data_IF_559172613902
#
_entry.id   IF_559172613902
#
_cell.length_a   1.000
_cell.length_b   1.000
_cell.length_c   1.000
_cell.angle_alpha   90.00
_cell.angle_beta   90.00
_cell.angle_gamma   90.00
#
_symmetry.space_group_name_H-M   'P 1'
#
loop_
_entity.id
_entity.type
_entity.pdbx_description
1 polymer ?
#
# COMPACT_ATOMS: atom_id res chain seq x y z
N UNK A 1 -6.52 -8.04 1.62
CA UNK A 1 -7.33 -8.19 0.51
C UNK A 1 -7.28 -6.80 -0.01
N UNK A 2 -7.05 -6.08 -1.09
CA UNK A 2 -7.08 -5.27 -1.98
C UNK A 2 -8.47 -4.98 -1.48
N UNK A 3 -9.20 -3.26 -1.47
CA UNK A 3 -10.42 -2.84 -1.64
C UNK A 3 -10.38 -1.63 -2.71
N UNK A 4 -10.98 -2.28 -3.73
CA UNK A 4 -11.05 -1.03 -5.05
C UNK A 4 -12.51 -0.68 -4.75
N UNK A 5 -12.52 0.39 -5.29
CA UNK A 5 -14.02 1.14 -5.19
C UNK A 5 -14.46 1.67 -6.96
N UNK A 6 -15.22 1.81 -7.43
CA UNK A 6 -15.62 2.38 -8.99
C UNK A 6 -16.50 2.57 -9.34
N UNK A 7 -16.31 4.52 -8.90
CA UNK A 7 -17.66 5.21 -9.05
C UNK A 7 -17.71 6.25 -10.42
N UNK A 8 -19.11 5.59 -11.01
CA UNK A 8 -19.28 6.35 -12.40
C UNK A 8 -20.80 6.31 -12.26
N UNK A 9 -21.87 7.40 -12.85
CA UNK A 9 -23.06 7.19 -13.01
C UNK A 9 -23.79 6.45 -14.19
N UNK A 10 -22.68 6.08 -14.81
CA UNK A 10 -23.20 5.47 -15.96
C UNK A 10 -22.60 3.67 -15.62
N UNK A 11 -23.96 3.19 -15.68
CA UNK A 11 -24.12 1.89 -15.29
C UNK A 11 -23.54 0.56 -16.29
N UNK A 12 -23.37 0.71 -17.81
CA UNK A 12 -22.43 -0.12 -18.55
C UNK A 12 -21.19 0.26 -18.56
N UNK A 13 -20.81 1.61 -18.23
CA UNK A 13 -19.23 1.97 -18.48
C UNK A 13 -18.60 1.48 -17.02
N UNK A 14 -19.70 1.79 -15.87
CA UNK A 14 -19.34 1.30 -14.02
C UNK A 14 -19.06 -0.52 -14.71
N UNK A 15 -19.81 -0.80 -15.18
CA UNK A 15 -19.27 -2.49 -15.00
C UNK A 15 -18.36 -2.85 -16.27
N UNK A 16 -18.27 -2.33 -16.83
CA UNK A 16 -17.10 -2.89 -17.75
C UNK A 16 -15.51 -2.33 -17.32
N UNK A 17 -15.41 -0.81 -16.58
CA UNK A 17 -14.49 -1.09 -15.87
C UNK A 17 -14.25 -2.10 -14.50
N UNK A 18 -15.25 -2.20 -13.76
CA UNK A 18 -14.89 -3.64 -13.42
C UNK A 18 -14.84 -4.87 -13.95
N UNK A 19 -15.23 -5.40 -15.22
CA UNK A 19 -14.51 -6.64 -15.58
C UNK A 19 -13.06 -6.27 -16.16
N UNK A 20 -12.58 -5.18 -16.70
CA UNK A 20 -11.27 -4.52 -16.72
C UNK A 20 -10.71 -4.82 -15.35
N UNK A 21 -10.43 -4.55 -14.43
CA UNK A 21 -10.04 -4.07 -12.88
C UNK A 21 -9.87 -5.91 -13.02
N UNK A 22 -11.19 -6.34 -12.61
CA UNK A 22 -10.80 -8.22 -11.97
C UNK A 22 -10.42 -8.96 -13.09
N UNK A 23 -10.02 -8.82 -13.83
CA UNK A 23 -9.08 -9.39 -15.15
C UNK A 23 -7.66 -9.19 -14.86
N UNK A 24 -7.28 -7.23 -14.22
CA UNK A 24 -6.32 -7.04 -13.94
C UNK A 24 -5.82 -7.37 -12.77
N UNK A 25 -6.54 -7.66 -11.71
CA UNK A 25 -6.31 -7.74 -10.38
C UNK A 25 -6.70 -9.54 -10.27
N UNK A 26 -6.71 -10.45 -10.98
CA UNK A 26 -6.20 -11.82 -11.46
C UNK A 26 -5.42 -12.87 -10.32
N UNK A 27 -4.42 -12.46 -10.48
CA UNK A 27 -3.56 -12.82 -9.09
C UNK A 27 -4.01 -12.29 -7.73
N UNK A 28 -4.36 -11.25 -7.76
CA UNK A 28 -4.50 -10.62 -6.05
C UNK A 28 -5.69 -10.62 -5.65
N UNK A 29 -5.65 -11.35 -4.12
CA UNK A 29 -6.87 -11.04 -3.14
C UNK A 29 -7.55 -9.86 -3.17
N UNK A 30 -8.49 -9.32 -3.97
CA UNK A 30 -9.38 -8.12 -3.96
C UNK A 30 -10.65 -8.84 -4.01
N UNK A 31 -11.15 -7.69 -3.81
CA UNK A 31 -12.55 -7.05 -3.40
C UNK A 31 -13.04 -5.89 -4.55
N UNK A 32 -13.75 -5.49 -5.16
CA UNK A 32 -14.53 -4.39 -5.88
C UNK A 32 -16.08 -3.87 -5.35
N UNK A 33 -16.03 -2.74 -4.98
CA UNK A 33 -17.02 -2.16 -4.66
C UNK A 33 -17.39 -1.40 -6.29
N UNK A 34 -19.14 -1.17 -6.79
CA UNK A 34 -19.23 -0.14 -7.18
C UNK A 34 -20.38 0.76 -6.91
N UNK A 35 -19.95 1.84 -7.21
CA UNK A 35 -21.34 3.22 -6.43
C UNK A 35 -21.51 3.56 -8.17
N UNK A 36 -23.22 3.72 -7.92
CA UNK A 36 -23.43 4.71 -8.93
C UNK A 36 -24.01 5.88 -8.93
N UNK A 37 -23.32 6.81 -7.90
CA UNK A 37 -23.46 7.94 -6.99
C UNK A 37 -21.85 8.48 -6.37
N UNK A 38 -21.66 10.01 -6.46
CA UNK A 38 -20.95 9.70 -5.66
C UNK A 38 -20.82 9.91 -3.95
N UNK A 39 -21.83 10.14 -3.61
CA UNK A 39 -22.60 10.28 -2.28
C UNK A 39 -22.67 9.18 -1.35
N UNK A 40 -23.04 8.01 -2.31
CA UNK A 40 -22.90 6.67 -1.76
C UNK A 40 -21.51 6.35 -1.43
N UNK A 41 -20.99 6.61 -2.33
CA UNK A 41 -19.57 6.48 -2.03
C UNK A 41 -18.99 7.03 -0.52
N UNK A 42 -18.62 8.42 -0.73
CA UNK A 42 -18.46 9.20 0.22
C UNK A 42 -19.17 8.85 1.94
N UNK A 43 -20.29 8.37 1.78
CA UNK A 43 -21.32 7.79 3.06
C UNK A 43 -20.98 6.93 3.31
N UNK A 44 -19.97 5.62 2.66
CA UNK A 44 -19.45 4.45 3.11
C UNK A 44 -18.09 4.49 3.75
N UNK A 45 -17.50 5.83 3.02
CA UNK A 45 -16.21 5.71 3.76
C UNK A 45 -16.29 7.21 4.53
N UNK A 46 -17.11 7.69 5.05
CA UNK A 46 -17.18 8.45 6.37
C UNK A 46 -17.74 7.97 7.70
N UNK A 47 -18.88 6.94 7.35
CA UNK A 47 -20.18 6.62 8.30
C UNK A 47 -19.81 5.01 8.10
N UNK A 48 -19.66 4.54 7.02
CA UNK A 48 -19.74 2.99 7.20
C UNK A 48 -18.90 2.25 7.33
N UNK A 49 -17.36 2.98 7.80
CA UNK A 49 -16.34 2.58 7.68
C UNK A 49 -15.65 1.38 6.64
N UNK A 50 -15.90 1.92 5.48
CA UNK A 50 -15.09 1.36 4.34
C UNK A 50 -13.77 2.13 4.12
N UNK A 51 -13.00 1.65 3.83
CA UNK A 51 -11.53 2.05 3.35
C UNK A 51 -11.11 1.79 2.43
N UNK A 52 -11.39 2.05 0.99
CA UNK A 52 -10.92 1.72 -0.32
C UNK A 52 -8.98 1.97 -0.35
N UNK A 53 -8.45 1.22 -0.93
CA UNK A 53 -7.21 1.24 -0.87
C UNK A 53 -6.50 1.89 -2.42
N UNK A 54 -7.51 1.46 -3.25
CA UNK A 54 -7.55 2.22 -4.54
C UNK A 54 -9.53 2.74 -5.06
N UNK A 55 -9.60 4.23 -5.29
CA UNK A 55 -10.53 4.45 -6.12
C UNK A 55 -10.93 5.00 -7.57
N UNK A 56 -11.54 4.63 -8.24
CA UNK A 56 -11.46 4.65 -9.95
C UNK A 56 -12.37 5.85 -10.05
N UNK A 57 -12.59 6.77 -10.30
CA UNK A 57 -13.33 7.52 -9.71
C UNK A 57 -13.72 8.60 -11.69
N UNK A 58 -15.32 8.74 -11.86
CA UNK A 58 -15.02 9.34 -13.12
C UNK A 58 -15.57 10.63 -12.28
N UNK A 59 -14.96 11.70 -13.05
CA UNK A 59 -14.78 12.82 -13.25
C UNK A 59 -16.44 13.64 -13.36
N UNK A 60 -17.28 13.05 -14.02
CA UNK A 60 -18.02 14.23 -14.64
C UNK A 60 -19.45 12.97 -13.84
N UNK A 61 -20.05 13.35 -12.71
CA UNK A 61 -21.11 12.74 -12.21
C UNK A 61 -22.46 13.61 -11.73
N UNK A 62 -23.28 13.53 -11.62
CA UNK A 62 -24.46 14.42 -11.62
C UNK A 62 -24.78 15.31 -10.74
N UNK A 63 -24.26 14.94 -9.62
CA UNK A 63 -24.32 14.72 -8.10
C UNK A 63 -23.06 16.05 -7.36
N UNK A 64 -22.32 15.50 -8.24
CA UNK A 64 -20.72 15.91 -7.06
C UNK A 64 -19.72 15.60 -8.52
N UNK A 65 -18.66 16.36 -8.61
CA UNK A 65 -17.60 15.89 -9.55
C UNK A 65 -16.97 15.23 -9.10
N UNK A 66 -16.31 14.48 -9.63
CA UNK A 66 -14.91 13.18 -9.14
C UNK A 66 -14.02 13.69 -8.69
N UNK A 67 -13.71 15.11 -8.67
CA UNK A 67 -12.45 15.58 -7.98
C UNK A 67 -12.72 16.14 -6.90
N UNK A 68 -14.00 17.05 -6.62
CA UNK A 68 -14.55 16.74 -5.12
C UNK A 68 -14.34 16.00 -4.37
N UNK A 69 -15.29 14.74 -4.86
CA UNK A 69 -14.71 13.77 -4.19
C UNK A 69 -13.34 13.04 -3.72
N UNK A 70 -12.64 13.28 -4.50
CA UNK A 70 -11.60 13.19 -4.50
C UNK A 70 -10.52 13.55 -3.83
N UNK A 71 -11.21 14.89 -3.56
CA UNK A 71 -10.57 16.11 -2.06
C UNK A 71 -10.88 15.11 -0.83
N UNK A 72 -12.11 14.73 -0.95
CA UNK A 72 -12.78 14.64 0.17
C UNK A 72 -12.31 12.56 0.78
N UNK A 73 -11.78 11.97 -0.53
CA UNK A 73 -10.84 10.89 -0.30
C UNK A 73 -9.64 11.18 0.23
N UNK A 74 -9.18 11.87 -0.31
CA UNK A 74 -7.49 12.26 0.69
C UNK A 74 -7.49 12.53 1.48
N UNK A 75 -8.89 13.51 2.23
CA UNK A 75 -8.63 13.66 3.20
C UNK A 75 -9.00 12.80 4.68
N UNK A 76 -10.19 11.75 4.18
CA UNK A 76 -10.51 11.00 4.91
C UNK A 76 -9.79 9.64 5.18
N UNK A 77 -9.20 9.08 3.80
CA UNK A 77 -7.91 8.27 3.75
C UNK A 77 -7.58 8.55 2.73
N UNK A 78 -6.35 9.09 3.53
CA UNK A 78 -5.04 9.48 2.85
C UNK A 78 -4.05 8.57 2.26
N UNK A 79 -4.51 6.96 2.72
CA UNK A 79 -3.69 5.88 1.95
C UNK A 79 -4.58 5.84 0.74
N UNK A 80 -5.38 6.33 0.47
CA UNK A 80 -6.90 5.34 -0.64
C UNK A 80 -5.49 5.96 -2.44
N UNK A 81 -5.53 5.32 -3.20
CA UNK A 81 -5.11 5.73 -4.55
C UNK A 81 -6.23 5.91 -5.46
N UNK A 82 -6.11 7.43 -5.72
CA UNK A 82 -7.04 7.72 -6.53
C UNK A 82 -6.67 7.51 -8.04
N UNK A 83 -7.57 7.05 -9.49
CA UNK A 83 -7.26 6.93 -10.49
C UNK A 83 -8.59 7.76 -11.15
N UNK A 84 -8.63 9.05 -11.68
CA UNK A 84 -9.55 9.30 -12.56
C UNK A 84 -9.36 8.57 -14.30
N UNK A 85 -10.99 8.71 -14.25
CA UNK A 85 -11.77 8.25 -15.55
C UNK A 85 -12.29 8.92 -16.02
N UNK A 86 -12.59 9.80 -17.33
CA UNK A 86 -13.22 10.78 -17.81
C UNK A 86 -13.43 10.81 -19.23
N UNK A 87 -14.41 10.97 -20.63
CA UNK A 87 -14.42 11.48 -21.32
C UNK A 87 -14.15 12.57 -22.26
N UNK A 88 -13.52 13.22 -21.44
CA UNK A 88 -12.62 14.62 -21.76
C UNK A 88 -11.39 14.74 -21.19
N UNK A 89 -10.55 15.46 -21.93
CA UNK A 89 -9.02 15.97 -21.56
C UNK A 89 -8.97 16.98 -20.42
N UNK A 90 -9.85 17.52 -20.91
CA UNK A 90 -9.86 19.28 -20.64
C UNK A 90 -10.11 19.61 -18.34
N UNK A 91 -10.55 18.42 -17.99
CA UNK A 91 -10.14 18.16 -16.72
C UNK A 91 -8.66 17.84 -16.00
N UNK A 92 -8.08 17.53 -16.52
CA UNK A 92 -7.01 17.04 -16.60
C UNK A 92 -6.11 18.37 -15.69
N UNK A 93 -6.39 19.36 -15.94
CA UNK A 93 -5.72 20.78 -15.19
C UNK A 93 -6.43 20.57 -13.70
N UNK A 94 -7.66 20.28 -13.46
CA UNK A 94 -7.80 20.69 -12.43
C UNK A 94 -7.66 18.87 -11.34
N UNK A 95 -7.58 17.82 -12.00
CA UNK A 95 -7.10 17.02 -11.67
C UNK A 95 -6.00 16.93 -10.71
N UNK A 96 -4.80 17.88 -11.33
CA UNK A 96 -3.70 18.47 -10.78
C UNK A 96 -3.85 18.93 -9.21
N UNK A 97 -4.97 19.26 -8.84
CA UNK A 97 -5.50 19.97 -7.71
C UNK A 97 -5.51 18.99 -6.86
N UNK A 98 -5.60 17.76 -7.04
CA UNK A 98 -5.65 16.57 -5.88
C UNK A 98 -4.37 15.71 -6.12
N UNK A 99 -4.41 14.75 -4.56
CA UNK A 99 -3.72 14.06 -5.16
C UNK A 99 -4.40 12.40 -5.82
N UNK A 100 -3.71 12.36 -6.81
CA UNK A 100 -4.17 11.08 -7.36
C UNK A 100 -2.78 10.38 -8.21
N UNK A 101 -3.54 9.13 -8.87
CA UNK A 101 -1.63 8.14 -9.42
C UNK A 101 -2.46 8.58 -11.01
N UNK A 102 -3.20 8.37 -11.58
CA UNK A 102 -3.18 8.11 -12.68
C UNK A 102 -4.82 9.30 -13.37
N UNK A 103 -4.55 9.57 -14.53
CA UNK A 103 -5.64 9.89 -15.65
C UNK A 103 -6.11 9.15 -16.55
N UNK A 104 -7.14 8.73 -17.25
CA UNK A 104 -7.42 7.84 -17.96
C UNK A 104 -8.54 8.42 -19.04
N UNK A 105 -8.31 8.38 -20.28
CA UNK A 105 -9.81 8.88 -21.23
C UNK A 105 -10.32 7.59 -20.73
N UNK A 106 -11.69 7.36 -21.04
CA UNK A 106 -13.27 6.58 -21.14
C UNK A 106 -12.37 5.80 -22.28
N UNK A 107 -12.19 6.60 -23.67
CA UNK A 107 -11.84 5.92 -24.63
C UNK A 107 -10.41 4.79 -24.45
N UNK A 108 -9.55 4.55 -23.89
CA UNK A 108 -8.37 3.84 -23.96
C UNK A 108 -8.45 3.47 -22.32
N UNK A 109 -9.27 2.80 -21.72
CA UNK A 109 -9.48 2.52 -20.16
C UNK A 109 -9.21 1.07 -20.28
N UNK A 110 -9.58 0.31 -21.70
CA UNK A 110 -8.82 -1.41 -21.82
C UNK A 110 -7.43 -1.21 -21.64
N UNK A 111 -6.60 -0.59 -22.13
CA UNK A 111 -4.83 -0.24 -22.49
C UNK A 111 -4.26 0.52 -20.94
N UNK A 112 -5.10 1.24 -20.46
CA UNK A 112 -4.58 2.22 -19.27
C UNK A 112 -5.17 1.82 -17.97
N UNK A 113 -6.23 1.19 -17.84
CA UNK A 113 -6.88 0.76 -16.30
C UNK A 113 -5.86 -0.33 -15.74
N UNK A 114 -5.41 -1.12 -16.72
CA UNK A 114 -4.34 -2.05 -15.76
C UNK A 114 -3.24 -1.72 -15.48
N UNK A 115 -2.68 -0.88 -16.32
CA UNK A 115 -1.14 -0.43 -15.71
C UNK A 115 -1.48 0.84 -14.95
N UNK A 116 -2.43 1.11 -14.48
CA UNK A 116 -3.05 2.50 -13.95
C UNK A 116 -2.76 1.91 -12.13
N UNK A 117 -3.66 0.61 -12.56
CA UNK A 117 -3.99 -0.64 -10.94
C UNK A 117 -2.39 -0.79 -10.55
N UNK A 118 -1.77 -1.19 -11.90
CA UNK A 118 -0.39 -1.68 -11.16
C UNK A 118 0.74 -0.68 -10.74
N UNK A 119 0.72 0.52 -11.03
CA UNK A 119 1.28 1.62 -10.69
C UNK A 119 0.65 2.22 -9.72
N UNK A 120 -0.80 2.64 -9.01
CA UNK A 120 -1.42 2.38 -7.78
C UNK A 120 -0.89 1.50 -6.85
N UNK A 121 -1.00 0.22 -6.59
CA UNK A 121 -0.22 -1.08 -6.09
C UNK A 121 1.07 -0.85 -5.72
N UNK A 122 2.10 -0.37 -6.48
CA UNK A 122 3.26 -0.06 -6.23
C UNK A 122 3.45 1.30 -5.69
N UNK A 123 2.85 1.80 -5.96
CA UNK A 123 2.74 3.94 -4.79
C UNK A 123 1.69 2.61 -3.55
N UNK A 124 1.65 2.09 -2.75
CA UNK A 124 1.00 2.00 -1.64
C UNK A 124 2.43 0.93 -1.06
N UNK A 125 3.11 1.03 -1.50
CA UNK A 125 4.19 0.00 -0.89
C UNK A 125 5.59 1.26 -0.30
N UNK A 126 5.46 2.06 -1.35
CA UNK A 126 5.49 3.70 -0.75
C UNK A 126 5.32 4.23 -0.04
N UNK A 127 4.25 3.89 0.60
CA UNK A 127 3.88 4.50 1.47
C UNK A 127 3.00 3.76 2.84
N UNK A 128 3.49 2.25 2.90
CA UNK A 128 3.27 1.54 3.86
C UNK A 128 4.32 2.33 4.99
N UNK A 129 3.66 2.56 6.23
CA UNK A 129 4.53 3.34 7.38
C UNK A 129 4.03 2.17 8.59
N UNK A 130 5.57 2.54 9.77
CA UNK A 130 5.03 2.09 10.95
C UNK A 130 5.46 3.54 11.85
N UNK A 131 3.94 3.24 12.24
CA UNK A 131 3.63 4.20 13.71
C UNK A 131 4.36 3.63 14.62
N UNK A 132 4.81 4.91 15.52
CA UNK A 132 5.14 4.20 16.38
C UNK A 132 4.79 5.42 17.97
N UNK A 133 4.75 5.30 18.63
CA UNK A 133 4.92 6.25 20.50
C UNK A 133 6.65 6.46 20.71
N UNK A 134 6.83 7.52 20.88
CA UNK A 134 7.66 8.28 21.42
C UNK A 134 7.22 9.00 22.94
N UNK A 135 7.28 8.09 23.89
CA UNK A 135 6.31 9.17 25.01
C UNK A 135 4.73 9.56 24.84
N UNK A 136 4.52 11.08 24.56
CA UNK A 136 2.99 11.28 24.41
C UNK A 136 2.94 11.71 22.83
N UNK A 137 3.87 11.42 21.88
CA UNK A 137 4.17 11.93 20.51
C UNK A 137 3.64 10.38 20.05
N UNK A 138 3.38 10.82 18.49
CA UNK A 138 3.44 9.64 17.46
C UNK A 138 4.53 10.09 16.26
N UNK A 139 5.35 9.19 16.10
CA UNK A 139 6.09 9.28 14.66
C UNK A 139 5.82 8.36 13.48
N UNK A 140 5.59 8.86 12.55
CA UNK A 140 5.37 8.13 11.27
C UNK A 140 6.40 7.47 10.66
N UNK A 141 7.08 6.79 10.42
CA UNK A 141 8.47 6.16 9.72
C UNK A 141 7.75 5.14 8.47
N UNK A 142 8.46 5.93 7.34
CA UNK A 142 7.99 4.93 5.89
C UNK A 142 8.57 4.01 6.12
N UNK A 143 8.06 2.84 5.82
CA UNK A 143 8.25 1.44 5.65
C UNK A 143 9.54 0.67 5.00
N UNK A 144 9.88 1.82 4.10
CA UNK A 144 10.99 1.49 3.53
C UNK A 144 12.41 2.08 3.58
N UNK A 145 11.91 3.09 4.55
CA UNK A 145 13.37 3.52 5.36
C UNK A 145 13.60 2.19 6.96
N UNK A 146 12.88 1.51 6.59
CA UNK A 146 13.10 0.79 8.06
C UNK A 146 14.17 -0.65 7.64
N UNK A 147 15.16 -0.96 7.58
CA UNK A 147 15.61 -2.22 7.92
C UNK A 147 15.42 -3.14 8.36
N UNK A 148 15.47 -3.44 9.98
CA UNK A 148 15.15 -4.33 10.62
C UNK A 148 14.81 -3.65 12.57
N UNK A 149 13.75 -4.39 13.06
CA UNK A 149 13.55 -4.39 14.46
C UNK A 149 14.27 -4.97 14.92
N UNK A 150 15.01 -4.46 16.04
CA UNK A 150 15.79 -5.33 16.91
C UNK A 150 15.54 -5.32 18.60
N UNK A 151 15.11 -6.28 19.00
CA UNK A 151 14.43 -6.21 20.73
C UNK A 151 15.62 -6.05 21.44
N UNK A 152 15.96 -5.04 22.32
CA UNK A 152 17.04 -4.95 23.19
C UNK A 152 15.99 -4.58 24.84
N UNK A 153 16.23 -5.72 25.65
CA UNK A 153 15.12 -5.82 26.84
C UNK A 153 14.08 -5.60 26.92
N UNK A 154 13.78 -3.78 26.84
CA UNK A 154 12.54 -3.32 27.09
C UNK A 154 12.32 -2.23 26.31
N UNK A 155 12.99 -2.41 25.24
CA UNK A 155 13.08 -1.28 24.30
C UNK A 155 12.84 -2.21 23.02
N UNK A 156 12.44 -1.62 21.70
CA UNK A 156 13.06 -1.88 20.30
C UNK A 156 13.65 -0.67 19.35
N UNK A 157 14.81 -0.93 18.94
CA UNK A 157 15.65 -0.51 18.02
C UNK A 157 14.83 -0.38 16.54
N UNK A 158 14.74 0.54 16.04
CA UNK A 158 14.90 0.49 14.54
C UNK A 158 15.27 0.68 13.82
N UNK A 159 16.22 0.17 13.73
CA UNK A 159 17.19 0.37 12.40
C UNK A 159 16.19 1.04 11.13
N UNK A 160 16.67 2.40 10.69
CA UNK A 160 16.26 2.84 9.63
C UNK A 160 17.46 3.81 9.43
N UNK A 161 17.45 4.19 7.99
CA UNK A 161 18.18 5.39 7.04
C UNK A 161 17.49 6.45 7.11
N UNK A 162 17.86 7.58 7.55
CA UNK A 162 19.77 8.15 8.50
C UNK A 162 19.85 7.74 9.58
N UNK A 163 18.47 7.74 10.47
CA UNK A 163 18.90 7.62 11.61
C UNK A 163 17.99 6.31 12.53
N UNK A 164 18.89 5.70 13.33
CA UNK A 164 18.36 4.93 14.59
C UNK A 164 16.98 5.70 15.56
N UNK A 165 15.85 4.70 15.55
CA UNK A 165 14.80 5.14 16.64
C UNK A 165 14.72 4.44 17.73
N UNK A 166 13.90 4.35 19.00
CA UNK A 166 13.56 3.71 19.98
C UNK A 166 12.32 3.85 20.45
N UNK A 167 11.61 2.35 20.61
CA UNK A 167 10.30 2.54 21.23
C UNK A 167 10.63 1.94 22.05
N UNK A 168 9.13 2.00 23.59
CA UNK A 168 8.99 1.07 24.34
C UNK A 168 8.57 -0.32 23.65
N UNK A 169 7.23 0.10 22.41
CA UNK A 169 6.75 -1.09 21.83
C UNK A 169 7.36 -2.50 21.37
N UNK A 170 6.79 -3.48 21.48
CA UNK A 170 7.46 -4.39 20.52
C UNK A 170 7.50 -4.60 19.47
N UNK A 171 8.50 -5.24 18.79
CA UNK A 171 8.71 -5.49 17.45
C UNK A 171 6.86 -6.15 17.15
N UNK A 172 6.52 -6.74 17.37
CA UNK A 172 5.15 -7.78 17.23
C UNK A 172 3.90 -7.14 16.74
N UNK A 173 4.22 -6.04 17.99
CA UNK A 173 2.59 -4.79 17.79
C UNK A 173 3.10 -3.91 17.19
N UNK A 174 4.32 -3.46 16.67
CA UNK A 174 5.01 -2.64 15.25
C UNK A 174 4.35 -3.52 14.32
N UNK A 175 4.28 -4.22 13.80
CA UNK A 175 4.11 -5.21 12.66
C UNK A 175 2.86 -5.44 12.31
N UNK A 176 1.96 -5.66 13.68
CA UNK A 176 0.95 -5.76 13.43
C UNK A 176 0.54 -4.52 13.33
N UNK A 177 0.24 -3.42 13.27
CA UNK A 177 -0.42 -2.49 13.20
C UNK A 177 0.46 -1.58 12.30
N UNK A 178 1.30 -2.25 11.00
CA UNK A 178 2.02 -1.72 9.87
C UNK A 178 0.89 -2.58 8.87
N UNK A 179 0.05 -3.40 9.32
CA UNK A 179 -0.27 -3.83 7.89
C UNK A 179 0.54 -4.56 6.94
N UNK A 180 1.94 -4.64 7.49
CA UNK A 180 2.87 -5.13 6.56
C UNK A 180 3.70 -6.60 7.20
N UNK A 181 2.79 -7.37 7.95
CA UNK A 181 3.53 -8.92 8.82
C UNK A 181 4.42 -9.36 7.78
N UNK A 182 3.74 -9.89 6.76
CA UNK A 182 4.71 -10.58 5.28
C UNK A 182 5.95 -9.98 5.16
N UNK A 183 6.24 -8.72 4.78
CA UNK A 183 7.03 -7.79 4.97
C UNK A 183 8.76 -8.25 6.17
N UNK A 184 8.04 -8.13 7.34
CA UNK A 184 8.95 -8.75 8.07
C UNK A 184 9.46 -10.31 8.56
N UNK A 185 10.77 -10.51 8.46
CA UNK A 185 11.18 -11.89 8.87
C UNK A 185 11.78 -12.22 9.74
N UNK A 186 10.84 -12.83 10.83
CA UNK A 186 11.84 -13.43 12.22
C UNK A 186 12.60 -14.04 12.02
N UNK A 187 13.92 -13.73 11.89
CA UNK A 187 15.68 -14.60 11.63
C UNK A 187 16.28 -15.04 12.83
N UNK A 188 16.13 -14.02 13.89
CA UNK A 188 16.57 -14.39 15.43
C UNK A 188 15.39 -14.32 16.88
N UNK A 189 15.99 -14.62 17.89
CA UNK A 189 15.22 -14.18 18.88
C UNK A 189 14.65 -12.60 19.38
N UNK A 190 15.95 -11.89 18.87
CA UNK A 190 15.81 -9.95 18.95
C UNK A 190 15.33 -9.11 17.83
N UNK A 191 15.47 -10.00 16.49
CA UNK A 191 15.58 -9.29 15.26
C UNK A 191 14.77 -9.64 14.37
N UNK A 192 14.20 -8.59 13.41
CA UNK A 192 12.79 -9.10 12.74
C UNK A 192 13.51 -7.96 11.51
N UNK A 193 14.09 -8.44 10.34
CA UNK A 193 14.28 -8.15 9.26
C UNK A 193 13.11 -7.44 8.13
N UNK A 194 13.15 -6.61 7.55
CA UNK A 194 12.19 -5.85 6.60
C UNK A 194 13.05 -6.33 4.69
N UNK A 195 12.71 -7.46 4.65
CA UNK A 195 12.33 -8.56 3.80
C UNK A 195 13.18 -7.52 2.55
N UNK A 196 12.63 -6.68 2.25
CA UNK A 196 12.82 -5.75 0.85
C UNK A 196 13.91 -5.09 1.66
N UNK A 197 14.36 -4.81 2.80
CA UNK A 197 15.61 -3.67 2.86
C UNK A 197 17.34 -5.12 3.16
N UNK A 198 16.63 -6.58 2.50
CA UNK A 198 17.72 -7.44 2.50
C UNK A 198 18.58 -7.00 0.97
N UNK A 199 19.28 -7.24 1.10
CA UNK A 199 20.24 -6.74 -0.03
C UNK A 199 20.46 -8.07 -0.59
N UNK A 200 21.40 -9.11 0.32
CA UNK A 200 22.04 -10.54 0.29
C UNK A 200 21.71 -11.54 1.46
N UNK A 201 21.59 -12.37 1.22
CA UNK A 201 21.15 -13.91 2.10
C UNK A 201 22.79 -14.82 2.26
N UNK A 202 23.49 -14.46 3.33
CA UNK A 202 23.74 -15.34 3.77
C UNK A 202 23.99 -16.71 4.57
N UNK A 203 24.92 -17.60 4.70
CA UNK A 203 24.24 -18.76 6.02
C UNK A 203 24.37 -18.89 6.86
N UNK A 204 24.39 -17.82 7.58
CA UNK A 204 24.16 -17.36 9.29
C UNK A 204 23.56 -15.98 8.98
N UNK A 205 23.74 -15.22 8.04
CA UNK A 205 23.17 -13.49 8.27
C UNK A 205 23.03 -13.16 7.00
N UNK A 206 21.67 -12.03 7.07
CA UNK A 206 21.48 -11.19 5.97
C UNK A 206 21.79 -9.80 6.35
N UNK A 207 22.15 -10.03 4.55
CA UNK A 207 23.02 -8.16 4.34
C UNK A 207 22.05 -7.78 4.16
N UNK A 208 22.06 -6.16 4.65
CA UNK A 208 20.92 -5.14 4.49
C UNK A 208 21.41 -4.24 3.45
N UNK A 209 20.26 -3.52 2.77
CA UNK A 209 20.56 -2.61 1.63
C UNK A 209 21.89 -1.56 2.31
N UNK A 210 22.31 -0.78 3.92
CA UNK A 210 23.02 -0.30 4.35
C UNK A 210 24.49 -0.97 4.59
N UNK A 211 24.56 -2.65 3.53
CA UNK A 211 25.91 -3.25 4.61
C UNK A 211 25.90 -3.55 5.95
N UNK A 212 24.56 -3.18 6.54
CA UNK A 212 24.93 -4.27 7.99
C UNK A 212 24.51 -5.18 7.82
N UNK A 213 25.17 -6.13 9.02
CA UNK A 213 24.70 -7.64 9.00
C UNK A 213 23.64 -8.06 10.24
N UNK A 214 22.61 -8.35 9.87
CA UNK A 214 21.53 -9.22 11.07
C UNK A 214 21.87 -10.84 10.96
N UNK A 215 22.17 -11.02 11.84
CA UNK A 215 22.41 -12.72 12.42
C UNK A 215 20.87 -13.81 11.88
N UNK A 216 20.99 -14.67 11.90
CA UNK A 216 20.38 -15.86 11.84
C UNK A 216 20.56 -16.92 12.68
N UNK A 217 19.62 -16.94 13.61
CA UNK A 217 19.92 -18.28 14.70
C UNK A 217 19.75 -19.65 14.02
N UNK A 218 20.40 -20.36 15.02
CA UNK A 218 20.26 -21.68 13.94
C UNK A 218 18.71 -22.24 14.07
N UNK A 219 17.98 -21.87 15.13
CA UNK A 219 16.74 -22.49 15.17
C UNK A 219 15.88 -21.93 13.84
N UNK A 220 16.18 -20.58 13.59
CA UNK A 220 15.34 -19.81 12.24
C UNK A 220 15.95 -19.81 10.88
N UNK A 221 16.83 -21.02 10.83
CA UNK A 221 17.74 -21.01 9.68
C UNK A 221 16.64 -21.46 8.04
N UNK A 222 16.24 -21.94 8.31
CA UNK A 222 15.21 -22.81 7.48
C UNK A 222 13.76 -21.92 7.20
N UNK A 223 12.97 -21.08 8.44
CA UNK A 223 11.81 -20.26 8.62
C UNK A 223 11.92 -19.14 7.69
N UNK A 224 13.75 -18.59 8.19
CA UNK A 224 14.30 -16.83 7.58
C UNK A 224 14.30 -17.48 6.12
N UNK A 225 14.50 -18.52 5.65
CA UNK A 225 15.32 -18.86 4.40
C UNK A 225 14.08 -18.66 3.50
N UNK A 226 12.94 -19.66 3.78
CA UNK A 226 11.42 -19.86 3.17
C UNK A 226 10.52 -18.23 3.11
N UNK A 227 10.74 -17.61 4.26
CA UNK A 227 10.36 -16.26 4.15
C UNK A 227 10.50 -15.40 3.69
N UNK A 228 11.84 -15.36 2.88
CA UNK A 228 12.55 -14.86 2.37
C UNK A 228 12.83 -14.74 0.67
N UNK A 229 12.07 -16.07 0.27
CA UNK A 229 12.47 -17.11 -0.82
C UNK A 229 11.10 -16.36 -1.50
N UNK A 230 9.80 -16.76 -0.54
CA UNK A 230 8.21 -16.57 -0.90
C UNK A 230 8.11 -14.76 -0.76
N UNK A 231 9.17 -13.75 -0.41
CA UNK A 231 8.93 -12.09 -0.67
C UNK A 231 9.33 -11.85 -2.43
N UNK A 232 10.81 -12.76 -2.50
CA UNK A 232 11.58 -12.96 -3.54
C UNK A 232 10.13 -12.90 -4.89
N UNK A 233 9.89 -14.29 -4.66
CA UNK A 233 8.93 -15.03 -5.41
C UNK A 233 7.48 -14.44 -5.88
N UNK A 234 7.18 -13.43 -4.61
CA UNK A 234 5.86 -12.69 -4.84
C UNK A 234 6.75 -11.42 -5.63
N UNK A 235 7.78 -11.29 -5.41
CA UNK A 235 7.89 -9.70 -6.29
C UNK A 235 8.58 -9.85 -7.91
N UNK A 236 8.57 -11.18 -7.90
CA UNK A 236 9.27 -11.66 -9.38
C UNK A 236 8.57 -12.32 -10.20
N UNK A 237 7.02 -11.96 -10.30
CA UNK A 237 6.33 -12.25 -11.36
C UNK A 237 6.45 -11.01 -12.47
N UNK A 238 7.79 -10.89 -12.96
CA UNK A 238 7.69 -9.89 -13.98
C UNK A 238 9.51 -10.17 -15.01
N UNK A 239 9.51 -11.34 -15.92
CA UNK A 239 10.78 -11.12 -16.90
C UNK A 239 9.40 -11.61 -18.32
#
# INVERSE_FOLDING_TARGET
MLQLAICDDDDIFRKFAAKIAESALDKIPHFIRLFDNPAALQFEISEGGYVPDIAVLDIQMAQMDGITLAKDINRLVPSCRVIFISSYSDYLMDAYETEHVYYILKSDIENRLPAALEKAMRTDEARRHLVIKIGSLRRVIPLRSVLCLERQLHKTLIRTVPENIETTQSPNELISACGAAEDFIRCHQSYWVNGRAVASMGTDSFVLSDGSRVPISRARKSEAREAFFRLLSGSGAEQ
#
